data_IF_546074285647
#
_entry.id   IF_546074285647
#
_cell.length_a   1.000
_cell.length_b   1.000
_cell.length_c   1.000
_cell.angle_alpha   90.00
_cell.angle_beta   90.00
_cell.angle_gamma   90.00
#
_symmetry.space_group_name_H-M   'P 1'
#
loop_
_entity.id
_entity.type
_entity.pdbx_description
1 polymer ?
#
# COMPACT_ATOMS: atom_id res chain seq x y z
N UNK A 1 9.41 -18.79 -18.88
CA UNK A 1 9.03 -19.35 -20.30
C UNK A 1 9.33 -18.97 -21.33
N UNK A 2 10.66 -19.77 -21.97
CA UNK A 2 11.47 -19.62 -23.06
C UNK A 2 10.81 -19.41 -24.14
N UNK A 3 9.40 -19.78 -24.46
CA UNK A 3 8.80 -19.48 -25.48
C UNK A 3 8.29 -17.94 -25.83
N UNK A 4 8.27 -17.52 -24.67
CA UNK A 4 7.82 -16.13 -24.49
C UNK A 4 8.52 -15.45 -25.35
N UNK A 5 10.10 -15.50 -24.69
CA UNK A 5 11.30 -14.48 -25.55
C UNK A 5 10.86 -14.51 -26.64
N UNK A 6 10.55 -15.83 -27.17
CA UNK A 6 10.58 -15.95 -28.80
C UNK A 6 9.56 -15.20 -29.56
N UNK A 7 8.37 -14.61 -28.70
CA UNK A 7 7.37 -13.91 -29.19
C UNK A 7 7.27 -12.61 -29.62
N UNK A 8 8.51 -11.93 -29.35
CA UNK A 8 9.01 -10.70 -29.01
C UNK A 8 9.80 -10.55 -30.55
N UNK A 9 9.55 -9.33 -31.31
CA UNK A 9 10.29 -8.80 -32.31
C UNK A 9 11.98 -8.88 -32.23
N UNK A 10 12.77 -8.74 -33.16
CA UNK A 10 14.11 -8.76 -32.61
C UNK A 10 14.99 -7.48 -31.91
N UNK A 11 15.92 -7.77 -31.59
CA UNK A 11 16.33 -6.67 -30.88
C UNK A 11 16.96 -5.62 -31.99
N UNK A 12 16.63 -4.28 -31.41
CA UNK A 12 17.41 -3.34 -32.45
C UNK A 12 18.86 -2.97 -32.41
N UNK A 13 19.49 -2.58 -33.04
CA UNK A 13 21.34 -2.41 -33.35
C UNK A 13 21.08 -0.61 -32.33
N UNK A 14 21.97 -0.63 -32.10
CA UNK A 14 22.33 0.88 -31.12
C UNK A 14 22.11 1.65 -31.95
N UNK A 15 22.55 1.94 -33.00
CA UNK A 15 22.52 3.05 -33.91
C UNK A 15 21.31 3.53 -34.49
N UNK A 16 19.99 2.66 -34.61
CA UNK A 16 18.80 2.68 -34.90
C UNK A 16 18.17 3.54 -33.56
N UNK A 17 18.17 2.83 -32.46
CA UNK A 17 17.82 3.43 -31.17
C UNK A 17 18.43 4.80 -31.24
N UNK A 18 20.07 5.03 -31.30
CA UNK A 18 20.41 6.49 -30.95
C UNK A 18 19.58 7.16 -31.91
N UNK A 19 19.98 6.73 -33.68
CA UNK A 19 18.89 8.00 -34.37
C UNK A 19 17.64 8.30 -33.88
N UNK A 20 16.49 7.28 -33.55
CA UNK A 20 15.43 7.52 -33.54
C UNK A 20 14.99 8.78 -31.87
N UNK A 21 15.88 8.40 -31.18
CA UNK A 21 15.87 9.83 -29.92
C UNK A 21 16.52 10.75 -30.64
N UNK A 22 17.27 10.95 -31.51
CA UNK A 22 18.09 11.63 -31.94
C UNK A 22 17.26 12.75 -31.73
N UNK A 23 16.12 13.15 -32.60
CA UNK A 23 14.85 14.16 -32.30
C UNK A 23 14.42 14.70 -31.30
N UNK A 24 14.20 14.01 -30.06
CA UNK A 24 14.07 14.08 -28.79
C UNK A 24 14.47 15.25 -28.26
N UNK A 25 15.59 15.55 -28.26
CA UNK A 25 16.48 16.22 -27.66
C UNK A 25 16.76 16.24 -26.07
N UNK A 26 16.12 15.23 -26.09
CA UNK A 26 16.64 14.35 -24.42
C UNK A 26 17.17 13.11 -24.22
N UNK A 27 17.91 12.60 -23.35
CA UNK A 27 18.24 11.47 -23.25
C UNK A 27 17.37 10.19 -22.34
N UNK A 28 17.09 9.30 -23.55
CA UNK A 28 16.86 7.79 -22.52
C UNK A 28 18.03 7.32 -21.61
N UNK A 29 17.58 6.55 -20.53
CA UNK A 29 18.49 6.20 -19.79
C UNK A 29 19.31 5.03 -20.53
N UNK A 30 20.38 4.14 -20.39
CA UNK A 30 21.33 3.40 -20.97
C UNK A 30 20.25 1.95 -21.04
N UNK A 31 19.62 1.62 -19.72
CA UNK A 31 18.90 0.76 -19.40
C UNK A 31 17.30 0.13 -20.84
N UNK A 32 16.64 1.62 -21.28
CA UNK A 32 16.09 1.43 -22.55
C UNK A 32 17.02 0.77 -23.53
N UNK A 33 17.70 1.57 -24.16
CA UNK A 33 19.16 1.12 -24.77
C UNK A 33 19.04 -0.76 -24.99
N UNK A 34 19.22 -1.20 -23.38
CA UNK A 34 19.61 -2.77 -23.38
C UNK A 34 17.97 -3.29 -23.39
N UNK A 35 17.21 -2.61 -23.31
CA UNK A 35 16.34 -3.41 -23.31
C UNK A 35 15.51 -3.66 -24.45
N UNK A 36 15.53 -2.54 -25.90
CA UNK A 36 15.29 -3.09 -26.82
C UNK A 36 16.45 -3.51 -27.80
N UNK A 37 17.35 -3.72 -27.53
CA UNK A 37 18.91 -4.21 -28.18
C UNK A 37 18.62 -5.59 -27.80
N UNK A 38 17.96 -6.25 -26.44
CA UNK A 38 17.32 -7.66 -26.37
C UNK A 38 16.46 -7.84 -26.91
N UNK A 39 14.98 -7.36 -27.07
CA UNK A 39 14.05 -7.46 -27.82
C UNK A 39 13.08 -6.09 -28.14
N UNK A 40 12.25 -5.92 -29.19
CA UNK A 40 12.00 -4.97 -29.81
C UNK A 40 10.13 -5.19 -29.22
N UNK A 41 9.69 -5.19 -28.64
CA UNK A 41 8.25 -5.35 -28.36
C UNK A 41 7.47 -6.40 -29.11
N UNK A 42 6.25 -5.82 -29.08
CA UNK A 42 5.46 -7.48 -29.98
C UNK A 42 4.33 -6.19 -31.14
N UNK A 43 3.99 -6.69 -32.10
CA UNK A 43 3.53 -6.00 -33.36
C UNK A 43 1.67 -6.44 -33.27
N UNK A 44 1.38 -6.08 -32.56
CA UNK A 44 -0.23 -5.63 -32.74
C UNK A 44 -1.19 -6.63 -32.00
N UNK A 45 -2.39 -5.96 -31.48
CA UNK A 45 -3.08 -6.85 -30.21
C UNK A 45 -4.02 -7.83 -31.14
N UNK A 46 -3.76 -9.01 -30.83
CA UNK A 46 -4.99 -9.93 -31.24
C UNK A 46 -5.45 -10.13 -29.82
N UNK A 47 -7.23 -10.03 -29.84
CA UNK A 47 -7.93 -10.82 -28.82
C UNK A 47 -7.82 -12.00 -28.45
N UNK A 48 -7.65 -11.82 -27.39
CA UNK A 48 -7.88 -12.91 -26.29
C UNK A 48 -6.41 -13.85 -25.44
N UNK A 49 -5.84 -12.96 -24.08
CA UNK A 49 -5.20 -13.73 -23.85
C UNK A 49 -3.62 -14.35 -23.94
N UNK A 50 -3.06 -13.47 -25.18
CA UNK A 50 -1.50 -13.82 -25.68
C UNK A 50 -0.75 -12.71 -25.29
N UNK A 51 -1.04 -11.62 -24.59
CA UNK A 51 -0.39 -10.49 -24.83
C UNK A 51 0.23 -9.73 -23.52
N UNK A 52 -0.38 -10.88 -22.62
CA UNK A 52 -0.04 -10.11 -20.72
C UNK A 52 1.35 -10.81 -20.65
N UNK A 53 2.65 -10.57 -20.89
CA UNK A 53 3.95 -10.32 -20.15
C UNK A 53 4.16 -10.21 -18.51
N UNK A 54 4.76 -10.69 -17.85
CA UNK A 54 5.07 -10.36 -16.70
C UNK A 54 3.63 -9.28 -15.85
N UNK A 55 2.87 -10.23 -15.46
CA UNK A 55 1.59 -9.29 -14.39
C UNK A 55 1.25 -8.46 -15.61
N UNK A 56 0.71 -8.59 -16.49
CA UNK A 56 -0.11 -7.64 -17.63
C UNK A 56 0.87 -6.75 -18.25
N UNK A 57 2.10 -6.55 -17.94
CA UNK A 57 2.43 -5.74 -18.72
C UNK A 57 3.01 -6.01 -20.44
N UNK A 58 2.73 -5.10 -21.52
CA UNK A 58 3.12 -5.09 -22.84
C UNK A 58 4.42 -4.84 -23.17
N UNK A 59 5.35 -5.28 -23.54
CA UNK A 59 6.82 -4.49 -24.05
C UNK A 59 6.45 -3.77 -25.50
N UNK A 60 6.29 -2.59 -25.26
CA UNK A 60 5.91 -1.76 -26.96
C UNK A 60 6.71 -1.94 -27.84
N UNK A 61 6.61 -2.32 -29.09
CA UNK A 61 7.39 -1.84 -30.07
C UNK A 61 8.23 -0.18 -30.29
N UNK A 62 9.48 -0.38 -30.76
CA UNK A 62 9.98 1.31 -30.17
C UNK A 62 9.43 2.20 -31.28
N UNK A 63 9.38 1.67 -32.27
CA UNK A 63 8.58 2.65 -33.14
C UNK A 63 6.64 3.57 -32.25
N UNK A 64 6.27 2.73 -31.60
CA UNK A 64 4.90 2.59 -30.84
C UNK A 64 5.68 3.36 -29.34
N UNK A 65 6.28 3.26 -29.10
CA UNK A 65 7.37 3.97 -27.66
C UNK A 65 7.24 5.77 -28.51
N UNK A 66 7.97 5.62 -29.43
CA UNK A 66 7.99 7.09 -29.78
C UNK A 66 6.76 8.16 -30.31
N UNK A 67 5.59 7.09 -30.61
CA UNK A 67 4.76 7.56 -31.07
C UNK A 67 3.72 8.08 -29.98
N UNK A 68 3.62 7.55 -28.70
CA UNK A 68 3.12 7.35 -27.48
C UNK A 68 3.81 8.76 -26.82
N UNK A 69 5.45 8.89 -27.24
CA UNK A 69 5.76 9.91 -26.35
C UNK A 69 5.34 11.08 -27.10
N UNK A 70 4.74 11.05 -28.32
CA UNK A 70 4.58 12.29 -29.00
C UNK A 70 3.20 12.93 -28.53
N UNK A 71 2.19 11.56 -28.20
CA UNK A 71 0.88 11.54 -27.42
C UNK A 71 0.94 12.46 -26.52
N UNK A 72 1.79 11.88 -25.18
CA UNK A 72 1.96 12.42 -23.57
C UNK A 72 2.57 13.87 -24.24
N UNK A 73 3.23 14.50 -25.09
CA UNK A 73 3.35 15.73 -25.12
C UNK A 73 2.45 16.68 -25.39
N UNK A 74 1.02 16.08 -26.25
CA UNK A 74 0.38 16.80 -26.23
C UNK A 74 -1.20 16.94 -25.38
N UNK A 75 -1.04 16.12 -24.72
CA UNK A 75 -2.07 15.57 -23.72
C UNK A 75 -1.66 16.18 -22.16
N UNK A 76 -3.21 17.18 -22.00
CA UNK A 76 -4.56 17.26 -22.69
C UNK A 76 -4.63 17.91 -24.17
N UNK A 77 -5.40 18.00 -25.06
CA UNK A 77 -4.85 19.13 -25.63
C UNK A 77 -4.71 20.15 -25.47
N UNK A 78 -3.93 21.11 -25.61
CA UNK A 78 -3.74 22.76 -25.35
C UNK A 78 -2.99 22.95 -23.53
N UNK A 79 -3.10 21.75 -22.68
CA UNK A 79 -2.43 21.91 -21.50
C UNK A 79 -0.94 21.78 -21.39
N UNK A 80 -0.56 21.75 -20.14
CA UNK A 80 1.02 21.20 -19.49
C UNK A 80 1.00 19.82 -19.76
N UNK A 81 2.07 19.06 -20.61
CA UNK A 81 2.64 17.88 -20.89
C UNK A 81 2.68 16.91 -20.19
N UNK A 82 2.01 15.80 -19.72
CA UNK A 82 2.43 14.93 -18.25
C UNK A 82 4.11 14.84 -18.49
N UNK A 83 4.22 15.27 -17.36
CA UNK A 83 5.96 15.23 -17.22
C UNK A 83 5.77 14.65 -15.14
N UNK A 84 6.75 14.54 -15.01
CA UNK A 84 7.64 14.19 -13.38
C UNK A 84 8.50 15.36 -13.43
N UNK A 85 8.09 15.73 -11.95
CA UNK A 85 8.91 16.82 -11.61
C UNK A 85 9.66 18.19 -12.69
N UNK A 86 8.56 17.93 -13.76
CA UNK A 86 9.15 18.84 -15.23
C UNK A 86 10.19 18.34 -15.59
N UNK A 87 10.05 16.94 -15.55
CA UNK A 87 10.80 15.91 -16.57
C UNK A 87 10.06 15.44 -17.17
N UNK A 88 10.41 15.10 -18.88
CA UNK A 88 9.60 14.67 -20.04
C UNK A 88 9.31 12.30 -19.61
N UNK A 89 8.41 11.85 -19.98
CA UNK A 89 8.81 10.70 -20.15
C UNK A 89 8.61 9.99 -21.06
N UNK A 90 9.33 8.62 -20.93
CA UNK A 90 9.07 8.14 -22.46
C UNK A 90 8.56 6.70 -22.07
N UNK A 91 7.76 6.21 -22.89
CA UNK A 91 6.58 5.43 -22.68
C UNK A 91 7.94 4.32 -23.34
N UNK A 92 7.23 3.11 -22.77
CA UNK A 92 8.35 1.74 -22.78
C UNK A 92 7.14 0.44 -22.67
N UNK A 93 6.90 0.19 -21.82
CA UNK A 93 5.49 -0.59 -21.52
C UNK A 93 3.97 -0.25 -21.40
N UNK A 94 3.24 -1.18 -21.73
CA UNK A 94 1.64 -0.68 -21.11
C UNK A 94 0.79 -1.36 -20.72
N UNK A 95 -0.26 -1.23 -19.64
CA UNK A 95 -0.63 -2.11 -19.15
C UNK A 95 -2.63 -1.52 -18.93
N UNK A 96 -3.33 -2.26 -19.91
CA UNK A 96 -4.83 -2.23 -19.52
C UNK A 96 -5.21 -0.46 -19.77
N UNK A 97 -4.62 0.10 -20.90
CA UNK A 97 -4.52 1.69 -21.16
C UNK A 97 -3.30 2.24 -21.15
N UNK A 98 -3.38 2.12 -19.39
CA UNK A 98 -1.66 2.54 -18.79
C UNK A 98 -0.50 2.36 -19.22
N UNK A 99 0.27 3.32 -18.78
CA UNK A 99 1.71 3.54 -19.58
C UNK A 99 2.72 3.46 -18.49
N UNK A 100 3.65 2.43 -18.51
CA UNK A 100 4.87 2.39 -17.73
C UNK A 100 5.71 3.79 -18.87
N UNK A 101 6.49 4.19 -18.06
CA UNK A 101 7.82 5.01 -18.37
C UNK A 101 8.70 5.27 -17.60
N UNK A 102 9.73 5.66 -18.40
CA UNK A 102 11.51 6.07 -17.61
C UNK A 102 11.54 7.68 -17.99
N UNK A 103 11.95 8.11 -16.93
CA UNK A 103 12.32 9.51 -16.90
C UNK A 103 13.48 9.89 -17.96
N UNK A 104 13.02 11.10 -18.90
CA UNK A 104 14.60 11.44 -19.85
C UNK A 104 14.78 12.73 -19.20
N UNK A 105 16.42 12.80 -19.25
CA UNK A 105 17.56 13.47 -18.73
C UNK A 105 18.12 14.36 -19.46
N UNK A 106 18.38 15.64 -19.66
CA UNK A 106 19.40 16.41 -20.50
C UNK A 106 20.76 15.78 -20.42
N UNK A 107 20.92 14.71 -19.56
CA UNK A 107 22.74 14.37 -19.71
C UNK A 107 22.41 12.68 -19.66
N UNK A 108 22.98 12.44 -20.70
CA UNK A 108 23.32 10.71 -20.48
C UNK A 108 23.78 9.94 -18.91
N UNK A 109 22.64 9.01 -18.72
CA UNK A 109 22.02 8.39 -17.30
C UNK A 109 22.53 6.63 -17.54
N UNK A 110 22.77 6.05 -16.77
CA UNK A 110 22.92 4.54 -16.88
C UNK A 110 21.45 4.18 -16.61
N UNK A 111 20.57 4.52 -15.79
CA UNK A 111 19.14 4.42 -15.33
C UNK A 111 18.26 5.10 -15.01
N UNK A 112 17.06 5.26 -14.80
CA UNK A 112 16.44 5.89 -14.29
C UNK A 112 14.99 5.68 -14.14
N UNK A 113 14.28 6.43 -13.16
CA UNK A 113 13.19 5.56 -12.13
C UNK A 113 11.91 4.89 -13.30
N UNK A 114 11.09 4.13 -12.80
CA UNK A 114 10.16 4.08 -13.91
C UNK A 114 9.01 4.35 -12.96
N UNK A 115 8.02 5.15 -14.07
CA UNK A 115 6.40 5.37 -13.64
C UNK A 115 5.77 4.96 -14.31
N UNK A 116 4.30 4.96 -13.96
CA UNK A 116 3.02 4.33 -14.17
C UNK A 116 2.36 5.87 -14.42
N UNK A 117 1.67 5.75 -15.30
CA UNK A 117 0.78 7.05 -15.86
C UNK A 117 -0.21 5.96 -16.10
N UNK A 118 -1.33 5.92 -14.90
CA UNK A 118 -2.74 5.79 -15.42
C UNK A 118 -3.39 6.37 -16.52
N UNK A 119 -4.09 5.94 -16.88
CA UNK A 119 -5.01 5.88 -18.14
C UNK A 119 -6.30 6.71 -17.77
N UNK A 120 -6.77 7.13 -16.72
CA UNK A 120 -7.19 8.28 -16.22
C UNK A 120 -7.04 9.80 -16.37
N UNK A 121 -8.34 9.94 -17.25
CA UNK A 121 -7.65 11.57 -17.28
C UNK A 121 -7.04 12.75 -16.67
N UNK A 122 -6.77 12.50 -15.24
CA UNK A 122 -6.50 13.39 -14.05
C UNK A 122 -5.03 12.92 -12.94
N UNK A 123 -4.86 11.94 -13.58
CA UNK A 123 -4.00 11.16 -12.36
C UNK A 123 -2.53 11.51 -12.91
N UNK A 124 -1.63 11.60 -11.41
CA UNK A 124 -0.15 12.57 -12.00
C UNK A 124 0.69 11.15 -12.19
N UNK A 125 2.17 11.28 -12.79
CA UNK A 125 2.64 9.96 -12.98
C UNK A 125 3.07 9.67 -11.71
N UNK A 126 3.26 8.64 -11.05
CA UNK A 126 3.56 7.44 -9.88
C UNK A 126 4.58 7.00 -9.90
N UNK A 127 5.60 6.88 -9.12
CA UNK A 127 6.91 6.82 -9.09
C UNK A 127 6.71 4.99 -8.21
N UNK A 128 7.23 4.06 -10.00
CA UNK A 128 7.28 2.31 -9.35
C UNK A 128 8.03 2.28 -9.21
N UNK A 129 9.30 2.20 -9.85
CA UNK A 129 10.58 1.43 -9.35
C UNK A 129 11.72 1.89 -9.39
N UNK A 130 12.72 2.26 -8.53
CA UNK A 130 14.00 2.59 -8.94
C UNK A 130 14.80 3.01 -10.03
N UNK A 131 14.58 1.72 -10.56
CA UNK A 131 14.53 1.76 -12.11
C UNK A 131 14.62 0.84 -13.23
N UNK A 132 14.87 0.05 -14.35
CA UNK A 132 14.33 -1.17 -15.00
C UNK A 132 15.14 -2.15 -14.63
N UNK A 133 16.40 -2.03 -13.84
CA UNK A 133 16.75 -3.29 -13.49
C UNK A 133 16.20 -3.65 -12.62
N UNK A 134 15.47 -3.09 -11.06
CA UNK A 134 14.89 -3.39 -10.10
C UNK A 134 13.74 -3.43 -10.38
N UNK A 135 13.08 -3.20 -11.05
CA UNK A 135 11.88 -3.34 -12.00
C UNK A 135 11.68 -4.92 -12.18
N UNK A 136 12.96 -5.03 -13.25
CA UNK A 136 12.83 -6.48 -14.04
C UNK A 136 12.72 -7.69 -12.40
N UNK A 137 14.02 -7.35 -11.45
CA UNK A 137 14.42 -8.34 -10.22
C UNK A 137 13.17 -8.06 -9.40
N UNK A 138 12.63 -6.95 -9.18
CA UNK A 138 11.26 -7.53 -8.39
C UNK A 138 10.14 -8.49 -9.02
N UNK A 139 10.29 -8.51 -10.40
CA UNK A 139 9.29 -9.55 -10.99
C UNK A 139 9.82 -10.28 -11.09
N UNK A 140 10.81 -10.91 -11.35
CA UNK A 140 11.50 -12.34 -11.65
C UNK A 140 11.42 -12.90 -10.39
N UNK A 141 11.82 -12.03 -8.86
CA UNK A 141 11.37 -12.78 -7.41
C UNK A 141 10.33 -13.18 -7.40
N UNK A 142 9.38 -12.40 -7.51
CA UNK A 142 7.76 -12.42 -7.54
C UNK A 142 7.44 -13.70 -8.28
N UNK A 143 8.00 -14.16 -9.27
CA UNK A 143 7.30 -15.36 -9.96
C UNK A 143 8.36 -17.14 -9.41
N UNK A 144 9.05 -16.12 -9.09
CA UNK A 144 10.56 -17.60 -8.59
C UNK A 144 9.86 -17.83 -7.48
N UNK A 145 9.55 -16.71 -6.22
CA UNK A 145 9.08 -17.15 -4.97
C UNK A 145 7.97 -17.73 -5.37
N UNK A 146 7.26 -17.53 -5.65
CA UNK A 146 5.37 -17.48 -5.98
C UNK A 146 4.53 -16.71 -5.54
N UNK A 147 5.48 -15.39 -5.22
CA UNK A 147 4.40 -14.31 -4.93
C UNK A 147 3.41 -13.45 -5.91
N UNK A 148 3.78 -13.96 -7.06
CA UNK A 148 2.88 -14.02 -8.45
C UNK A 148 2.61 -15.73 -8.23
N UNK A 149 1.56 -15.85 -9.10
CA UNK A 149 1.20 -17.21 -9.64
C UNK A 149 -0.61 -16.86 -10.42
N UNK A 150 -0.34 -18.31 -10.99
CA UNK A 150 -1.50 -18.15 -12.07
C UNK A 150 -2.75 -18.55 -11.19
N UNK A 151 -3.89 -18.12 -11.37
CA UNK A 151 -5.08 -18.89 -10.17
C UNK A 151 -6.16 -19.37 -10.61
N UNK A 152 -6.85 -20.02 -10.45
CA UNK A 152 -8.01 -21.03 -10.97
C UNK A 152 -8.64 -20.97 -12.16
N UNK A 153 -8.40 -19.84 -12.76
CA UNK A 153 -8.95 -18.85 -13.85
C UNK A 153 -7.87 -18.81 -14.89
N UNK A 154 -7.05 -18.52 -14.39
CA UNK A 154 -5.73 -18.30 -15.44
C UNK A 154 -5.09 -17.22 -15.69
N UNK A 155 -5.69 -16.35 -14.72
CA UNK A 155 -5.03 -15.01 -14.56
C UNK A 155 -4.27 -14.54 -13.55
N UNK A 156 -3.16 -14.28 -13.63
CA UNK A 156 -2.19 -13.76 -13.07
C UNK A 156 -2.47 -13.14 -11.72
N UNK A 157 -2.44 -13.73 -10.67
CA UNK A 157 -2.37 -13.24 -9.02
C UNK A 157 -1.51 -13.05 -8.34
N UNK A 158 -1.44 -11.93 -6.96
CA UNK A 158 -0.10 -11.75 -6.39
C UNK A 158 -0.66 -12.59 -4.71
N UNK A 159 0.56 -12.61 -3.87
CA UNK A 159 0.38 -12.58 -2.58
C UNK A 159 0.75 -11.56 -2.19
N UNK A 160 -0.13 -10.45 -1.34
CA UNK A 160 0.20 -9.09 -1.26
C UNK A 160 1.25 -8.71 -0.85
N UNK A 161 1.28 -9.40 0.51
CA UNK A 161 2.21 -8.95 1.75
C UNK A 161 3.37 -9.53 1.16
N UNK A 162 3.82 -10.56 0.59
CA UNK A 162 5.32 -11.24 -0.58
C UNK A 162 5.65 -10.35 -1.23
N UNK A 163 4.65 -10.08 -1.75
CA UNK A 163 4.86 -9.06 -3.41
C UNK A 163 5.54 -7.53 -2.03
N UNK A 164 4.86 -7.19 -1.16
CA UNK A 164 5.15 -6.01 -0.95
C UNK A 164 6.80 -6.31 -0.14
N UNK A 165 7.51 -7.24 0.64
CA UNK A 165 8.57 -7.62 0.63
C UNK A 165 9.85 -7.70 -0.34
N UNK A 166 8.94 -8.16 -1.51
CA UNK A 166 10.21 -7.93 -2.55
C UNK A 166 10.49 -6.54 -3.21
N UNK A 167 9.10 -5.44 -3.15
CA UNK A 167 9.09 -4.29 -3.44
C UNK A 167 10.22 -3.53 -3.14
N UNK A 168 10.36 -3.74 -1.57
CA UNK A 168 11.12 -3.31 -0.88
C UNK A 168 12.43 -3.46 -0.54
N UNK A 169 12.90 -4.67 -1.15
CA UNK A 169 13.99 -5.26 -1.02
C UNK A 169 14.68 -4.52 -2.39
N UNK A 170 14.05 -4.50 -3.53
CA UNK A 170 14.55 -4.42 -4.72
C UNK A 170 14.43 -2.75 -4.61
N UNK A 171 13.51 -1.60 -4.25
CA UNK A 171 13.23 -0.58 -4.23
C UNK A 171 13.34 0.33 -3.17
N UNK A 172 14.09 0.09 -2.20
CA UNK A 172 14.43 0.61 -0.92
C UNK A 172 14.10 2.29 -0.84
N UNK A 173 15.05 3.03 -2.21
CA UNK A 173 14.99 4.41 -2.40
C UNK A 173 13.46 4.87 -2.09
N UNK A 174 12.83 4.49 -3.47
CA UNK A 174 11.65 3.76 -3.30
C UNK A 174 10.51 4.32 -2.76
N UNK A 175 10.65 3.29 -1.58
CA UNK A 175 10.06 2.90 -0.38
C UNK A 175 10.21 4.19 0.67
N UNK A 176 11.53 4.76 1.01
CA UNK A 176 11.88 6.00 1.88
C UNK A 176 11.85 7.20 1.27
N UNK A 177 11.70 6.80 -0.29
CA UNK A 177 11.01 8.44 -0.72
C UNK A 177 9.36 8.84 0.34
N UNK A 178 8.54 7.22 -0.12
CA UNK A 178 7.00 7.78 0.45
C UNK A 178 7.18 7.56 1.55
N UNK A 179 7.85 7.16 2.37
CA UNK A 179 8.12 7.24 4.09
C UNK A 179 8.35 8.78 4.06
N UNK A 180 9.42 8.91 3.94
CA UNK A 180 8.91 10.81 4.08
C UNK A 180 8.30 11.65 3.44
N UNK A 181 7.99 11.28 2.77
CA UNK A 181 6.50 12.04 2.12
C UNK A 181 5.30 11.86 2.99
N UNK A 182 5.05 11.18 3.60
CA UNK A 182 4.40 10.60 4.43
C UNK A 182 4.52 11.39 6.20
N UNK A 183 5.84 11.28 6.28
CA UNK A 183 6.06 12.11 7.79
C UNK A 183 6.22 13.80 7.57
N UNK A 184 6.20 13.80 6.46
CA UNK A 184 6.48 15.37 5.69
C UNK A 184 4.50 15.97 6.04
N UNK A 185 4.10 15.09 5.06
CA UNK A 185 2.50 15.11 5.04
C UNK A 185 1.66 15.18 5.91
N UNK A 186 1.97 14.19 7.06
CA UNK A 186 1.44 13.68 8.53
C UNK A 186 1.72 15.08 9.94
N UNK A 187 2.86 15.45 9.95
CA UNK A 187 3.53 16.30 10.91
C UNK A 187 3.02 17.56 11.40
N UNK A 188 2.92 18.31 10.35
CA UNK A 188 1.63 19.54 10.52
C UNK A 188 1.04 20.18 9.30
N UNK A 189 -0.16 20.19 9.46
CA UNK A 189 -0.72 20.97 8.16
C UNK A 189 -2.41 21.26 8.28
N UNK A 190 -2.94 22.70 8.31
CA UNK A 190 -4.42 22.96 8.30
C UNK A 190 -4.51 21.61 7.64
N UNK A 191 -5.70 21.51 7.42
CA UNK A 191 -6.56 19.92 6.59
C UNK A 191 -7.24 20.82 5.46
N UNK A 192 -6.57 21.01 4.66
CA UNK A 192 -6.95 22.13 3.00
C UNK A 192 -6.60 20.64 1.93
N UNK A 193 -7.92 20.97 1.05
CA UNK A 193 -8.39 20.51 -0.73
C UNK A 193 -6.75 19.91 -0.66
N UNK A 194 -5.59 20.56 -0.52
CA UNK A 194 -4.33 20.33 -1.54
C UNK A 194 -4.15 18.65 -0.40
N UNK A 195 -4.11 18.71 0.15
CA UNK A 195 -3.35 17.62 1.57
C UNK A 195 -4.54 16.76 1.07
N UNK A 196 -5.44 16.69 1.05
CA UNK A 196 -6.64 15.33 0.96
C UNK A 196 -6.35 14.65 -0.46
N UNK A 197 -5.74 15.53 -1.45
CA UNK A 197 -5.33 15.31 -2.70
C UNK A 197 -3.69 14.91 -2.53
N UNK A 198 -3.17 15.32 -2.26
CA UNK A 198 -1.62 14.62 -1.96
C UNK A 198 -1.81 13.17 -0.94
N UNK A 199 -2.56 13.29 -0.05
CA UNK A 199 -2.94 11.82 0.49
C UNK A 199 -3.44 10.87 -0.33
N UNK A 200 -4.45 11.26 -0.84
CA UNK A 200 -4.86 9.67 -2.25
C UNK A 200 -3.97 9.93 -3.32
N UNK A 201 -2.85 10.79 -3.54
CA UNK A 201 -1.90 10.05 -4.55
C UNK A 201 -0.68 9.57 -3.78
N UNK A 202 -0.52 9.41 -2.58
CA UNK A 202 0.73 8.60 -1.80
C UNK A 202 -0.13 7.39 -1.18
N UNK A 203 -1.86 6.93 -1.21
CA UNK A 203 -2.12 5.93 -0.41
C UNK A 203 -1.66 4.73 -1.12
N UNK A 204 -1.88 4.95 -2.76
CA UNK A 204 -1.64 3.50 -3.27
C UNK A 204 -0.33 2.87 -3.47
N UNK A 205 0.74 3.92 -3.56
CA UNK A 205 2.03 3.78 -2.96
C UNK A 205 1.90 2.95 -1.81
N UNK A 206 1.88 3.75 -0.60
CA UNK A 206 1.76 3.23 0.91
C UNK A 206 1.31 1.41 0.83
N UNK A 207 0.14 1.45 0.86
CA UNK A 207 -0.32 0.02 0.22
C UNK A 207 0.49 -0.77 -0.63
N UNK A 208 1.35 -0.56 -1.89
CA UNK A 208 1.66 -1.13 -2.28
C UNK A 208 2.90 -1.90 -1.55
N UNK A 209 3.62 -0.50 -1.51
CA UNK A 209 4.78 -1.00 0.04
C UNK A 209 4.43 -1.63 1.06
N UNK A 210 3.23 -1.56 1.86
CA UNK A 210 2.80 -2.00 2.70
C UNK A 210 4.07 -2.00 4.10
N UNK A 211 4.53 -0.95 3.92
CA UNK A 211 6.47 -0.92 5.33
C UNK A 211 5.28 -0.57 6.75
N UNK A 212 5.79 -1.70 7.35
CA UNK A 212 5.44 -1.35 8.88
C UNK A 212 5.93 -0.37 9.53
N UNK A 213 6.72 0.26 9.11
CA UNK A 213 6.82 2.23 9.76
C UNK A 213 5.54 3.21 9.57
N UNK A 214 5.16 2.76 8.05
CA UNK A 214 3.85 3.88 8.10
C UNK A 214 2.91 3.20 8.63
N UNK A 215 2.45 2.16 9.74
CA UNK A 215 2.08 1.86 10.42
C UNK A 215 1.69 3.00 11.55
N UNK A 216 2.85 3.35 11.58
CA UNK A 216 3.11 4.23 13.29
C UNK A 216 2.58 5.78 12.80
N UNK A 217 3.32 5.94 11.36
CA UNK A 217 3.03 7.54 11.10
C UNK A 217 1.76 7.82 10.67
N UNK A 218 1.03 6.79 10.32
CA UNK A 218 -0.43 7.13 10.07
C UNK A 218 -1.31 6.58 11.25
N UNK A 219 -0.64 5.79 12.30
CA UNK A 219 -1.81 5.72 13.62
C UNK A 219 -1.25 7.17 14.40
N UNK A 220 0.30 7.89 14.31
CA UNK A 220 0.28 8.80 15.15
C UNK A 220 -0.61 9.93 14.55
N UNK A 221 -0.53 9.94 13.18
CA UNK A 221 -1.53 11.22 12.59
C UNK A 221 -2.96 10.82 12.72
N UNK A 222 -3.44 10.03 12.92
CA UNK A 222 -5.18 9.45 13.18
C UNK A 222 -5.48 9.99 14.72
N UNK A 223 -4.63 9.30 15.40
CA UNK A 223 -4.77 10.08 17.00
C UNK A 223 -4.82 11.64 17.15
N UNK A 224 -4.15 12.42 16.26
CA UNK A 224 -3.70 13.98 16.25
C UNK A 224 -5.40 14.37 15.33
N UNK A 225 -5.55 13.86 14.96
CA UNK A 225 -6.78 14.10 14.27
C UNK A 225 -8.46 13.95 14.73
N UNK A 226 -8.25 12.74 15.73
CA UNK A 226 -9.65 12.55 16.60
C UNK A 226 -10.11 13.66 17.25
N UNK A 227 -9.34 14.89 17.91
CA UNK A 227 -10.14 16.03 18.44
C UNK A 227 -10.28 16.86 17.59
N UNK A 228 -10.02 16.89 16.48
CA UNK A 228 -10.47 17.94 15.67
C UNK A 228 -11.79 17.89 15.01
N UNK A 229 -12.55 18.64 14.69
CA UNK A 229 -13.95 18.45 14.45
C UNK A 229 -14.26 19.65 13.03
N UNK A 230 -14.03 18.90 11.99
CA UNK A 230 -13.95 18.80 10.80
C UNK A 230 -14.23 17.90 9.51
N UNK A 231 -15.09 18.15 8.86
CA UNK A 231 -15.22 16.95 7.36
C UNK A 231 -13.67 16.59 6.80
N UNK A 232 -12.67 17.40 7.14
CA UNK A 232 -11.54 17.12 6.06
C UNK A 232 -10.97 16.23 7.37
N UNK A 233 -10.97 16.21 8.01
CA UNK A 233 -10.33 15.38 9.66
C UNK A 233 -11.27 14.26 9.52
N UNK A 234 -12.33 13.94 9.46
CA UNK A 234 -13.47 12.94 9.22
C UNK A 234 -12.62 12.11 8.41
N UNK A 235 -12.17 12.80 6.95
CA UNK A 235 -12.01 11.88 5.32
C UNK A 235 -10.75 11.55 5.72
N UNK A 236 -9.68 12.17 6.60
CA UNK A 236 -7.88 12.24 6.66
C UNK A 236 -8.43 10.67 7.46
N UNK A 237 -9.13 10.44 8.71
CA UNK A 237 -9.79 9.70 9.38
C UNK A 237 -9.98 8.45 8.67
N UNK A 238 -10.60 8.48 8.09
CA UNK A 238 -11.66 7.50 7.04
C UNK A 238 -10.38 6.96 5.79
N UNK A 239 -9.55 7.86 5.77
CA UNK A 239 -8.09 7.07 4.70
C UNK A 239 -7.34 6.28 5.09
N UNK A 240 -6.93 7.04 6.17
CA UNK A 240 -5.85 6.02 7.40
C UNK A 240 -6.42 4.72 7.61
N UNK A 241 -7.41 4.83 7.65
CA UNK A 241 -8.42 3.25 8.59
C UNK A 241 -8.41 2.32 7.19
N UNK A 242 -8.86 2.90 5.65
CA UNK A 242 -8.87 2.30 4.78
C UNK A 242 -7.65 1.79 4.27
N UNK A 243 -6.34 2.74 4.72
CA UNK A 243 -4.69 2.13 3.97
C UNK A 243 -4.27 1.09 4.74
N UNK A 244 -4.53 1.34 5.99
CA UNK A 244 -3.99 0.35 7.12
C UNK A 244 -4.67 -1.12 7.11
N UNK A 245 -6.05 -0.88 6.69
CA UNK A 245 -7.16 -2.65 6.52
C UNK A 245 -6.26 -2.70 5.31
N UNK A 246 -5.46 -2.37 4.20
CA UNK A 246 -4.66 -3.12 3.59
C UNK A 246 -3.37 -3.63 3.49
N UNK A 247 -2.48 -3.40 5.13
CA UNK A 247 -1.22 -3.60 4.98
C UNK A 247 -1.49 -5.31 5.76
N UNK A 248 -2.09 -5.56 6.12
CA UNK A 248 -1.85 -7.43 6.61
C UNK A 248 -1.16 -7.49 8.08
N UNK A 249 -1.19 -6.78 8.83
CA UNK A 249 -0.06 -6.79 9.99
C UNK A 249 -0.79 -6.27 11.16
N UNK A 250 -0.74 -7.26 12.36
CA UNK A 250 -1.34 -7.08 13.91
C UNK A 250 -1.24 -6.17 14.03
N UNK A 251 -0.43 -5.60 13.77
CA UNK A 251 -0.02 -3.76 14.29
C UNK A 251 -1.15 -2.84 13.94
N UNK A 252 -1.69 -2.95 13.06
CA UNK A 252 -2.64 -2.16 12.55
C UNK A 252 -4.29 -2.66 13.60
N UNK A 253 -4.49 -3.61 14.51
CA UNK A 253 -5.43 -3.79 14.92
C UNK A 253 -5.56 -2.72 15.84
N UNK A 254 -4.86 -2.19 16.79
CA UNK A 254 -5.36 -1.34 17.78
C UNK A 254 -6.22 0.07 17.46
N UNK A 255 -5.57 0.32 16.16
CA UNK A 255 -6.07 1.63 15.54
C UNK A 255 -7.02 1.48 14.97
N UNK A 256 -7.92 0.25 14.10
CA UNK A 256 -8.73 -0.31 13.36
C UNK A 256 -9.76 -0.31 14.89
N UNK A 257 -9.60 -1.23 15.93
CA UNK A 257 -10.41 -1.01 16.82
C UNK A 257 -10.87 -0.26 17.22
N UNK A 258 -9.78 1.07 17.59
CA UNK A 258 -10.14 2.07 17.81
C UNK A 258 -10.98 3.08 17.18
N UNK A 259 -10.83 2.85 15.75
CA UNK A 259 -11.86 3.55 14.54
C UNK A 259 -13.35 3.14 14.38
N UNK A 260 -13.34 1.85 15.00
CA UNK A 260 -14.71 1.18 15.31
C UNK A 260 -16.00 2.14 16.24
N UNK A 261 -14.85 2.73 17.47
CA UNK A 261 -15.48 3.71 18.03
C UNK A 261 -15.45 4.97 17.95
N UNK A 262 -15.49 5.45 16.73
CA UNK A 262 -14.95 7.06 15.99
C UNK A 262 -16.32 7.35 16.19
N UNK A 263 -16.26 9.14 16.13
CA UNK A 263 -17.62 9.50 16.25
C UNK A 263 -18.35 9.65 15.07
N UNK A 264 -17.11 9.74 13.97
CA UNK A 264 -18.15 9.38 12.68
C UNK A 264 -18.64 8.19 12.30
N UNK A 265 -19.96 8.28 11.95
CA UNK A 265 -20.41 6.63 11.00
C UNK A 265 -19.61 6.35 10.13
N UNK A 266 -18.84 7.20 9.09
CA UNK A 266 -18.10 6.70 8.05
C UNK A 266 -17.28 5.92 8.36
N UNK A 267 -16.14 6.96 9.80
CA UNK A 267 -14.78 6.12 10.20
C UNK A 267 -15.33 4.88 10.72
N UNK A 268 -16.38 4.61 11.41
CA UNK A 268 -16.38 3.19 12.23
C UNK A 268 -17.02 2.33 10.79
N UNK A 269 -17.69 2.70 9.84
CA UNK A 269 -17.98 2.35 8.84
C UNK A 269 -16.58 1.22 7.90
N UNK A 270 -16.35 2.34 7.93
CA UNK A 270 -15.03 2.13 7.15
C UNK A 270 -13.87 0.87 7.46
N UNK A 271 -13.87 0.97 9.27
CA UNK A 271 -13.00 0.24 9.81
C UNK A 271 -13.78 -1.77 9.84
N UNK A 272 -15.37 -1.42 10.03
CA UNK A 272 -15.88 -2.84 9.59
C UNK A 272 -14.83 -3.30 8.56
N UNK A 273 -15.28 -2.40 7.26
CA UNK A 273 -14.59 -3.13 6.22
C UNK A 273 -13.20 -2.96 6.27
N UNK A 274 -12.47 -2.65 6.89
CA UNK A 274 -11.43 -2.48 6.52
C UNK A 274 -10.75 -3.89 7.31
N UNK A 275 -11.62 -4.51 8.35
CA UNK A 275 -11.83 -5.84 9.62
C UNK A 275 -11.90 -6.90 8.21
N UNK A 276 -13.20 -6.73 7.19
CA UNK A 276 -13.91 -7.66 6.55
C UNK A 276 -12.70 -7.78 5.43
N UNK A 277 -11.64 -6.86 5.04
CA UNK A 277 -10.73 -7.35 3.97
C UNK A 277 -9.68 -7.80 4.73
N UNK A 278 -9.21 -7.86 5.93
CA UNK A 278 -7.99 -8.13 6.54
C UNK A 278 -8.47 -9.52 6.47
N UNK A 279 -9.86 -9.93 6.90
CA UNK A 279 -10.21 -11.50 6.77
C UNK A 279 -10.12 -12.14 5.89
N UNK A 280 -10.94 -11.17 4.39
CA UNK A 280 -11.19 -11.94 3.60
C UNK A 280 -9.94 -12.62 2.48
N UNK A 281 -8.50 -11.45 2.58
CA UNK A 281 -7.25 -11.70 2.10
C UNK A 281 -6.38 -12.07 2.84
N UNK A 282 -6.21 -12.25 4.30
CA UNK A 282 -5.27 -13.12 4.77
C UNK A 282 -4.67 -14.27 4.24
N UNK A 283 -3.37 -14.25 3.76
CA UNK A 283 -3.16 -15.72 3.43
C UNK A 283 -3.31 -16.87 3.79
N UNK A 284 -3.21 -17.13 5.12
CA UNK A 284 -3.68 -18.03 5.13
C UNK A 284 -4.96 -18.54 6.57
N UNK A 285 -5.52 -19.56 6.82
CA UNK A 285 -6.33 -20.00 7.86
C UNK A 285 -5.73 -19.74 9.15
N UNK A 286 -4.72 -20.04 9.45
CA UNK A 286 -3.57 -19.74 10.56
C UNK A 286 -2.43 -18.49 10.72
N UNK A 287 -3.18 -17.62 10.30
CA UNK A 287 -2.52 -16.71 10.45
C UNK A 287 -2.93 -16.07 11.48
N UNK A 288 -1.88 -15.24 12.79
CA UNK A 288 -2.39 -15.13 14.33
C UNK A 288 -3.05 -13.96 14.23
N UNK A 289 -2.85 -12.94 12.49
CA UNK A 289 -3.78 -11.67 12.15
C UNK A 289 -5.10 -12.53 12.21
N UNK A 290 -5.67 -13.26 11.53
CA UNK A 290 -7.03 -14.23 11.25
C UNK A 290 -7.39 -14.38 12.57
N UNK A 291 -6.75 -15.19 13.46
CA UNK A 291 -7.08 -15.83 14.43
C UNK A 291 -7.57 -14.82 15.18
N UNK A 292 -6.49 -13.60 15.63
CA UNK A 292 -6.96 -12.20 16.34
C UNK A 292 -8.62 -11.28 15.73
N UNK A 293 -8.47 -11.79 14.82
CA UNK A 293 -9.73 -11.69 14.14
C UNK A 293 -10.90 -11.80 14.86
N UNK A 294 -11.02 -13.26 14.54
CA UNK A 294 -11.66 -14.02 14.89
C UNK A 294 -12.14 -14.24 16.04
N UNK A 295 -11.17 -14.30 17.14
CA UNK A 295 -11.70 -14.67 18.65
C UNK A 295 -11.65 -13.23 18.94
N UNK A 296 -10.94 -11.99 18.93
CA UNK A 296 -11.15 -10.90 19.83
C UNK A 296 -12.02 -9.84 18.72
N UNK A 297 -12.13 -9.33 17.73
CA UNK A 297 -12.40 -8.15 16.75
C UNK A 297 -13.70 -8.68 16.52
N UNK A 298 -14.40 -9.95 15.97
CA UNK A 298 -15.33 -10.26 15.76
C UNK A 298 -16.48 -9.80 16.76
N UNK A 299 -16.36 -10.74 17.49
CA UNK A 299 -17.22 -10.69 18.58
C UNK A 299 -17.34 -9.00 18.97
N UNK A 300 -16.63 -8.54 19.42
CA UNK A 300 -16.38 -6.81 19.60
C UNK A 300 -17.35 -6.25 18.45
N UNK A 301 -17.31 -6.77 16.88
CA UNK A 301 -18.07 -6.09 16.37
C UNK A 301 -19.36 -6.45 16.41
N UNK A 302 -19.43 -7.57 16.45
CA UNK A 302 -21.05 -7.87 16.69
C UNK A 302 -21.45 -7.50 18.05
N UNK A 303 -21.03 -7.20 19.40
CA UNK A 303 -21.69 -5.79 20.15
C UNK A 303 -21.40 -4.96 19.89
N UNK A 304 -21.41 -4.13 18.96
CA UNK A 304 -21.55 -2.48 18.49
C UNK A 304 -22.40 -2.51 17.66
N UNK A 305 -23.12 -3.54 16.97
CA UNK A 305 -24.45 -3.56 15.93
C UNK A 305 -25.63 -3.26 17.23
N UNK A 306 -25.17 -3.98 18.07
CA UNK A 306 -26.67 -3.20 19.44
C UNK A 306 -26.99 -2.33 19.90
N UNK A 307 -25.60 -1.29 20.32
CA UNK A 307 -25.87 -0.38 20.57
C UNK A 307 -25.89 1.24 19.62
N UNK A 308 -25.76 1.13 18.28
CA UNK A 308 -26.10 2.04 17.24
C UNK A 308 -27.52 1.98 17.51
N UNK A 309 -28.69 1.54 18.02
CA UNK A 309 -30.12 2.10 18.39
C UNK A 309 -30.01 3.47 19.66
N UNK A 310 -29.00 3.79 20.01
CA UNK A 310 -29.21 5.26 20.73
C UNK A 310 -27.76 6.33 19.91
N UNK A 311 -28.51 7.03 19.93
CA UNK A 311 -27.45 8.53 19.62
C UNK A 311 -27.25 9.31 20.65
N UNK A 312 -25.87 8.70 21.34
CA UNK A 312 -25.49 9.95 22.45
C UNK A 312 -23.83 10.21 22.22
N UNK A 313 -23.38 11.24 22.14
CA UNK A 313 -21.77 11.85 22.00
C UNK A 313 -20.50 10.78 22.52
N UNK A 314 -19.62 11.32 21.65
CA UNK A 314 -18.13 11.29 22.19
C UNK A 314 -17.33 11.32 23.35
N UNK A 315 -18.08 9.78 23.59
CA UNK A 315 -17.41 9.52 25.03
C UNK A 315 -17.05 7.83 24.97
N UNK A 316 -16.50 7.56 23.91
CA UNK A 316 -17.53 5.29 23.81
C UNK A 316 -15.80 4.57 23.23
N UNK A 317 -15.08 4.90 22.90
CA UNK A 317 -14.03 4.19 22.88
C UNK A 317 -13.48 2.82 24.19
N UNK A 318 -13.30 3.75 25.71
CA UNK A 318 -13.26 3.32 26.45
C UNK A 318 -14.30 2.60 27.18
N UNK A 319 -15.87 3.42 26.94
CA UNK A 319 -17.06 3.47 27.70
C UNK A 319 -17.76 1.82 27.17
N UNK A 320 -17.29 1.69 25.76
CA UNK A 320 -17.26 0.31 24.85
C UNK A 320 -16.82 -0.95 25.03
N UNK A 321 -15.15 -0.71 25.25
CA UNK A 321 -14.15 -2.00 25.91
C UNK A 321 -14.87 -2.56 26.88
N UNK A 322 -15.17 -1.65 27.93
CA UNK A 322 -15.73 -1.68 29.16
C UNK A 322 -17.18 -2.52 29.40
N UNK A 323 -17.84 -2.54 28.41
CA UNK A 323 -19.23 -3.21 27.72
C UNK A 323 -18.96 -4.56 27.92
N UNK A 324 -19.19 -5.28 29.23
CA UNK A 324 -18.61 -6.50 29.88
C UNK A 324 -18.89 -7.33 29.25
N UNK A 325 -19.32 -7.79 27.79
CA UNK A 325 -19.01 -8.77 27.73
C UNK A 325 -17.56 -8.54 26.58
N UNK A 326 -17.13 -7.49 26.19
CA UNK A 326 -16.25 -7.36 25.21
C UNK A 326 -14.63 -7.41 26.27
N UNK A 327 -14.83 -6.57 27.34
CA UNK A 327 -13.63 -6.54 28.08
C UNK A 327 -13.29 -8.43 28.51
N UNK A 328 -14.50 -9.08 28.31
CA UNK A 328 -13.84 -10.63 29.12
C UNK A 328 -13.78 -11.13 27.77
N UNK A 329 -13.89 -10.69 26.52
CA UNK A 329 -13.29 -11.62 25.38
C UNK A 329 -11.71 -10.82 25.15
N UNK A 330 -11.53 -9.91 25.13
CA UNK A 330 -10.11 -9.23 25.33
C UNK A 330 -9.10 -9.83 26.58
N UNK A 331 -10.01 -10.21 27.86
CA UNK A 331 -9.09 -10.86 28.86
C UNK A 331 -8.90 -12.29 28.56
N UNK A 332 -9.96 -12.70 28.13
CA UNK A 332 -9.67 -14.54 27.35
C UNK A 332 -8.16 -14.57 26.54
N UNK A 333 -8.56 -13.61 25.35
CA UNK A 333 -7.14 -13.71 25.06
C UNK A 333 -5.87 -13.34 25.56
N UNK A 334 -5.87 -12.47 26.62
CA UNK A 334 -4.71 -12.48 27.89
C UNK A 334 -3.99 -13.85 27.92
N UNK A 335 -4.77 -15.04 28.04
CA UNK A 335 -4.88 -16.32 27.88
C UNK A 335 -4.71 -17.43 26.97
N UNK A 336 -4.78 -16.35 25.53
CA UNK A 336 -4.47 -17.53 24.57
C UNK A 336 -3.10 -17.63 24.23
N UNK A 337 -2.75 -18.72 23.80
CA UNK A 337 -1.40 -19.82 23.63
C UNK A 337 -0.62 -19.35 23.04
N UNK A 338 -0.71 -18.42 21.54
CA UNK A 338 0.19 -17.68 21.09
C UNK A 338 0.03 -16.44 21.66
N UNK A 339 1.84 -16.27 21.48
CA UNK A 339 2.33 -14.91 22.21
C UNK A 339 1.77 -13.26 21.43
N UNK A 340 1.38 -13.76 20.21
CA UNK A 340 1.21 -12.74 19.78
C UNK A 340 -0.46 -12.03 19.97
N UNK A 341 -1.10 -12.94 19.88
CA UNK A 341 -2.38 -12.60 20.82
C UNK A 341 -2.40 -12.21 21.78
N UNK A 342 -1.87 -12.92 22.46
CA UNK A 342 -1.42 -12.10 24.28
C UNK A 342 -1.11 -10.35 24.12
N UNK A 343 -0.16 -10.60 23.56
CA UNK A 343 0.62 -9.19 23.32
C UNK A 343 -0.06 -8.40 22.77
N UNK A 344 -0.89 -8.41 21.59
CA UNK A 344 -2.26 -7.91 21.19
C UNK A 344 -3.73 -7.06 21.50
N UNK A 345 -4.02 -8.24 22.83
CA UNK A 345 -4.13 -7.96 23.97
C UNK A 345 -4.42 -7.25 25.17
N UNK A 346 -3.02 -7.20 25.44
CA UNK A 346 -2.10 -6.29 26.35
C UNK A 346 -2.20 -4.97 25.73
N UNK A 347 -1.94 -4.81 24.64
CA UNK A 347 -1.99 -3.60 23.83
C UNK A 347 -3.56 -2.73 23.84
N UNK A 348 -4.21 -3.82 23.16
CA UNK A 348 -5.85 -3.42 23.54
C UNK A 348 -6.43 -2.57 24.76
N UNK A 349 -6.14 -3.41 25.81
CA UNK A 349 -6.35 -2.93 27.04
C UNK A 349 -5.51 -1.78 27.43
N UNK A 350 -4.50 -1.48 27.02
CA UNK A 350 -3.66 -0.58 27.58
C UNK A 350 -3.80 0.96 26.80
N UNK A 351 -4.86 0.65 25.89
CA UNK A 351 -5.33 1.90 25.08
C UNK A 351 -6.86 2.56 26.01
N UNK A 352 -7.33 1.59 26.54
CA UNK A 352 -8.58 1.81 27.13
C UNK A 352 -8.89 2.78 28.40
N UNK A 353 -7.45 2.89 29.19
CA UNK A 353 -7.08 4.31 29.99
C UNK A 353 -8.14 3.84 31.48
N UNK A 354 -8.31 2.44 31.40
CA UNK A 354 -9.36 1.98 32.53
C UNK A 354 -8.22 1.11 33.60
N UNK A 355 -9.32 1.66 34.65
CA UNK A 355 -8.36 1.07 35.93
C UNK A 355 -8.08 -0.65 36.30
N UNK A 356 -9.62 -0.82 35.68
CA UNK A 356 -9.61 -2.29 35.58
C UNK A 356 -9.14 -3.15 35.23
N UNK A 357 -8.19 -2.67 34.18
CA UNK A 357 -7.18 -3.90 33.31
C UNK A 357 -5.70 -3.83 33.75
N UNK A 358 -5.89 -3.14 34.73
CA UNK A 358 -3.92 -2.99 35.37
C UNK A 358 -3.73 -3.96 36.38
N UNK A 359 -4.80 -5.03 37.35
CA UNK A 359 -4.39 -6.00 37.76
C UNK A 359 -4.36 -6.82 36.50
N UNK A 360 -5.02 -7.33 35.31
CA UNK A 360 -4.46 -8.06 34.53
C UNK A 360 -2.77 -7.50 33.91
N UNK A 361 -3.11 -6.25 33.30
CA UNK A 361 -1.79 -5.96 32.23
C UNK A 361 -0.32 -6.26 33.45
N UNK A 362 -0.36 -5.96 34.64
CA UNK A 362 0.17 -6.75 35.74
C UNK A 362 0.90 -7.89 35.67
N UNK A 363 -0.22 -8.57 35.49
CA UNK A 363 0.57 -10.47 35.45
C UNK A 363 0.91 -10.45 34.32
N UNK A 364 0.70 -9.63 33.38
CA UNK A 364 1.13 -9.52 32.13
C UNK A 364 2.30 -9.91 31.97
N UNK A 365 3.40 -8.62 33.35
CA UNK A 365 4.78 -8.40 33.06
C UNK A 365 5.20 -9.54 33.89
N UNK A 366 4.63 -10.91 34.15
CA UNK A 366 5.63 -12.26 34.11
C UNK A 366 4.88 -13.24 33.06
N UNK A 367 4.37 -12.96 31.66
CA UNK A 367 4.34 -13.33 30.51
C UNK A 367 5.42 -14.51 30.12
N UNK A 368 5.46 -15.17 29.65
CA UNK A 368 6.59 -16.19 29.12
C UNK A 368 7.14 -15.16 28.05
N UNK A 369 6.57 -14.54 27.26
CA UNK A 369 7.27 -14.19 26.18
C UNK A 369 7.97 -12.66 26.72
N UNK A 370 8.83 -12.39 26.20
CA UNK A 370 9.74 -11.28 26.82
C UNK A 370 8.55 -10.12 26.02
N UNK A 371 8.27 -10.54 24.57
CA UNK A 371 7.63 -9.61 24.02
C UNK A 371 6.43 -8.85 24.65
N UNK A 372 5.48 -9.80 25.10
CA UNK A 372 4.23 -9.63 25.96
C UNK A 372 4.61 -8.94 27.54
N UNK A 373 5.52 -8.92 28.27
CA UNK A 373 6.48 -8.50 28.95
C UNK A 373 6.53 -6.74 28.58
N UNK A 374 7.48 -6.64 27.70
CA UNK A 374 7.69 -5.16 27.56
C UNK A 374 6.28 -4.54 27.20
N UNK A 375 5.94 -4.72 26.45
CA UNK A 375 4.31 -4.66 25.87
C UNK A 375 3.48 -4.27 26.89
N UNK A 376 3.24 -5.18 28.02
CA UNK A 376 2.71 -4.99 29.56
C UNK A 376 3.50 -3.57 29.59
N UNK A 377 4.32 -3.20 30.50
CA UNK A 377 5.08 -2.65 30.90
C UNK A 377 4.73 -1.27 30.00
N UNK A 378 4.70 -1.07 28.70
CA UNK A 378 4.55 -0.03 27.73
C UNK A 378 3.18 0.62 28.10
N UNK A 379 1.83 -0.48 28.30
CA UNK A 379 0.70 -0.55 28.35
C UNK A 379 0.54 0.76 30.20
N UNK A 380 0.85 0.02 30.93
CA UNK A 380 1.05 0.17 32.32
C UNK A 380 1.61 1.51 32.18
N UNK A 381 2.45 2.22 31.84
CA UNK A 381 3.03 3.36 31.45
C UNK A 381 2.26 4.41 31.03
N UNK A 382 1.58 4.05 29.91
CA UNK A 382 0.56 4.71 29.39
C UNK A 382 -1.22 4.89 30.17
N UNK A 383 -1.41 4.03 31.13
CA UNK A 383 -2.42 4.31 31.75
C UNK A 383 -1.86 5.35 33.48
N UNK A 384 -2.88 6.26 32.85
CA UNK A 384 -2.22 7.41 34.52
C UNK A 384 -2.98 7.22 35.51
#
# INVERSE_FOLDING_TARGET
>A
MPSLADSFLPGLAQEEIQRAVYDLHLYVPNEIYELYRWRNGKSAFNTACEGVHFSYLWLLPFTLALEKYHELKRYPYNETPICFEGKSLFPFAEFDDDILTVLMTDKSSESSQVLWIPSESVSKPQLMYSNLTSMALTLSESYESGAFFVDGDGFIDSIDVKTAEILRRHNPDINEFYISCSRKLFINRELTSDILEDIKLISESLVRFKDPEVINILSNFYCSLVSVLSENSEYCRMKIVEILGQFYDVKVIPLLVSALHDRSAGVRHTAEESFANLRNLSPSEDSPLLMLIQEVVDPLISSLEIIDIVPTGYTHAANIILSSNVIEQVFQALLHHDELVRKEAVLLLGETNNPMVIEPLVRMLNDPSPLVRETAQAALAKIR
#
